data_IF_590194201240
#
_entry.id   IF_590194201240
#
_cell.length_a   1.000
_cell.length_b   1.000
_cell.length_c   1.000
_cell.angle_alpha   90.00
_cell.angle_beta   90.00
_cell.angle_gamma   90.00
#
_symmetry.space_group_name_H-M   'P 1'
#
loop_
_entity.id
_entity.type
_entity.pdbx_description
1 polymer ?
#
# COMPACT_ATOMS: atom_id res chain seq x y z
N UNK A 1 -13.80 2.01 -41.81
CA UNK A 1 -13.85 1.75 -40.22
C UNK A 1 -13.41 2.82 -39.68
N UNK A 2 -14.00 4.44 -39.60
CA UNK A 2 -13.49 5.37 -38.55
C UNK A 2 -12.59 4.63 -37.67
N UNK A 3 -11.07 5.35 -37.71
CA UNK A 3 -10.53 5.30 -36.00
C UNK A 3 -10.81 6.56 -35.41
N UNK A 4 -11.03 5.93 -34.03
CA UNK A 4 -11.82 6.88 -32.90
C UNK A 4 -10.37 7.53 -32.69
N UNK A 5 -10.02 8.72 -33.01
CA UNK A 5 -9.10 9.25 -32.58
C UNK A 5 -9.50 9.61 -31.04
N UNK A 6 -9.33 9.07 -30.19
CA UNK A 6 -9.61 9.86 -28.83
C UNK A 6 -8.82 10.75 -28.08
N UNK A 7 -8.86 11.90 -28.40
CA UNK A 7 -7.87 12.64 -27.93
C UNK A 7 -8.37 12.94 -26.21
N UNK A 8 -6.82 12.03 -25.82
CA UNK A 8 -6.30 12.11 -24.28
C UNK A 8 -5.73 13.46 -23.74
N UNK A 9 -6.88 14.12 -23.48
CA UNK A 9 -6.44 15.43 -22.78
C UNK A 9 -5.60 15.33 -21.07
N UNK A 10 -4.72 15.55 -21.10
CA UNK A 10 -3.84 15.22 -20.08
C UNK A 10 -4.78 16.38 -19.27
N UNK A 11 -4.70 15.85 -18.14
CA UNK A 11 -5.33 16.43 -16.46
C UNK A 11 -4.29 17.72 -15.98
N UNK A 12 -5.17 18.92 -15.42
CA UNK A 12 -3.93 20.04 -14.79
C UNK A 12 -3.48 19.61 -13.63
N UNK A 13 -2.85 20.33 -12.77
CA UNK A 13 -2.74 19.90 -11.51
C UNK A 13 -3.74 20.61 -10.94
N UNK A 14 -4.31 21.30 -11.20
CA UNK A 14 -5.46 21.76 -9.85
C UNK A 14 -6.82 20.98 -10.48
N UNK A 15 -6.89 20.18 -10.95
CA UNK A 15 -7.89 19.06 -11.47
C UNK A 15 -7.47 17.91 -10.57
N UNK A 16 -6.65 17.24 -10.91
CA UNK A 16 -5.06 16.38 -9.66
C UNK A 16 -5.58 16.51 -8.10
N UNK A 17 -5.13 18.19 -7.92
CA UNK A 17 -5.67 18.33 -6.40
C UNK A 17 -7.16 18.19 -5.67
N UNK A 18 -8.02 18.75 -6.82
CA UNK A 18 -9.30 18.55 -6.33
C UNK A 18 -9.60 17.06 -6.00
N UNK A 19 -9.19 16.26 -7.04
CA UNK A 19 -9.50 14.79 -7.04
C UNK A 19 -9.15 14.17 -5.77
N UNK A 20 -7.73 14.39 -5.58
CA UNK A 20 -7.08 14.05 -4.65
C UNK A 20 -8.14 14.48 -3.07
N UNK A 21 -7.91 15.67 -3.09
CA UNK A 21 -9.14 16.77 -1.47
C UNK A 21 -10.07 15.72 -1.60
N UNK A 22 -11.25 15.55 -2.76
CA UNK A 22 -12.40 14.48 -2.91
C UNK A 22 -12.22 13.56 -2.31
N UNK A 23 -11.55 12.66 -2.53
CA UNK A 23 -10.61 11.05 -2.23
C UNK A 23 -10.67 11.15 -1.10
N UNK A 24 -9.84 12.25 -0.02
CA UNK A 24 -9.68 12.09 0.90
C UNK A 24 -10.47 12.49 1.88
N UNK A 25 -11.54 13.57 1.46
CA UNK A 25 -12.97 13.83 2.27
C UNK A 25 -13.59 13.05 2.19
N UNK A 26 -13.69 11.94 1.35
CA UNK A 26 -14.78 10.21 1.34
C UNK A 26 -13.88 9.03 1.90
N UNK A 27 -13.24 9.47 2.19
CA UNK A 27 -12.42 8.75 3.56
C UNK A 27 -12.46 8.78 4.79
N UNK A 28 -12.17 10.38 5.03
CA UNK A 28 -12.16 10.92 6.03
C UNK A 28 -13.23 10.58 6.75
N UNK A 29 -14.37 10.88 5.88
CA UNK A 29 -15.92 10.82 6.22
C UNK A 29 -16.66 9.25 6.88
N UNK A 30 -15.62 8.40 6.35
CA UNK A 30 -15.97 6.62 6.76
C UNK A 30 -14.99 6.42 7.70
N UNK A 31 -14.18 6.36 7.81
CA UNK A 31 -13.13 6.36 8.92
C UNK A 31 -14.09 6.17 10.53
N UNK A 32 -14.57 6.65 10.94
CA UNK A 32 -15.46 6.70 11.90
C UNK A 32 -16.29 5.59 12.05
N UNK A 33 -16.93 5.09 11.12
CA UNK A 33 -18.40 4.30 10.63
C UNK A 33 -17.65 3.00 11.39
N UNK A 34 -16.47 2.51 10.95
CA UNK A 34 -15.48 1.24 11.46
C UNK A 34 -15.58 1.49 12.91
N UNK A 35 -15.19 2.60 13.55
CA UNK A 35 -14.50 2.52 15.31
C UNK A 35 -15.63 2.35 16.30
N UNK A 36 -16.96 2.53 15.54
CA UNK A 36 -17.87 2.88 16.37
C UNK A 36 -18.74 1.28 17.21
N UNK A 37 -18.80 0.43 16.32
CA UNK A 37 -18.47 -1.28 17.10
C UNK A 37 -17.56 -2.15 16.98
N UNK A 38 -17.29 -3.44 17.74
CA UNK A 38 -16.66 -4.80 17.58
C UNK A 38 -16.98 -5.09 16.19
N UNK A 39 -17.99 -5.11 15.35
CA UNK A 39 -17.95 -6.19 14.08
C UNK A 39 -17.72 -5.08 13.22
N UNK A 40 -18.03 -3.39 13.10
CA UNK A 40 -17.60 -2.85 12.44
C UNK A 40 -15.59 -2.94 12.27
N UNK A 41 -15.35 -3.00 13.64
CA UNK A 41 -13.92 -2.83 13.86
C UNK A 41 -13.32 -4.35 13.42
N UNK A 42 -14.00 -5.55 13.51
CA UNK A 42 -13.64 -6.33 13.05
C UNK A 42 -13.60 -6.71 11.53
N UNK A 43 -14.87 -6.20 10.95
CA UNK A 43 -14.79 -5.85 9.33
C UNK A 43 -13.21 -5.31 8.76
N UNK A 44 -13.48 -4.65 9.70
CA UNK A 44 -12.21 -3.87 9.47
C UNK A 44 -10.49 -4.56 9.42
N UNK A 45 -10.03 -4.98 10.26
CA UNK A 45 -9.03 -5.85 10.59
C UNK A 45 -8.86 -7.08 9.82
N UNK A 46 -10.13 -7.26 9.80
CA UNK A 46 -10.39 -8.78 8.48
C UNK A 46 -9.75 -8.33 7.11
N UNK A 47 -10.22 -7.33 6.74
CA UNK A 47 -9.82 -6.48 5.66
C UNK A 47 -8.08 -5.90 5.85
N UNK A 48 -8.00 -5.37 6.38
CA UNK A 48 -6.47 -5.02 6.63
C UNK A 48 -5.76 -6.41 6.66
N UNK A 49 -6.20 -7.48 7.31
CA UNK A 49 -5.83 -9.03 7.12
C UNK A 49 -5.20 -9.34 5.32
N UNK A 50 -6.32 -9.01 4.79
CA UNK A 50 -5.97 -9.25 3.03
C UNK A 50 -5.11 -8.51 2.49
N UNK A 51 -4.78 -7.24 2.80
CA UNK A 51 -3.66 -6.48 2.30
C UNK A 51 -2.38 -6.07 3.53
N UNK A 52 -1.45 -6.82 3.24
CA UNK A 52 -0.17 -6.73 4.14
C UNK A 52 0.82 -5.31 3.72
N UNK A 53 0.45 -5.22 2.11
CA UNK A 53 1.52 -3.57 1.75
C UNK A 53 0.49 -2.54 1.27
N UNK A 54 -0.33 -2.41 1.57
CA UNK A 54 -1.01 -1.15 1.14
C UNK A 54 -1.33 -0.25 2.92
N UNK A 55 -0.88 1.20 2.48
CA UNK A 55 -1.29 1.95 4.14
C UNK A 55 -3.09 1.87 4.30
N UNK A 56 -3.30 1.98 5.25
CA UNK A 56 -4.21 2.13 5.92
C UNK A 56 -5.27 2.81 5.63
N UNK A 57 -4.90 4.36 4.89
CA UNK A 57 -5.83 4.72 3.85
C UNK A 57 -6.06 4.32 2.58
N UNK A 58 -5.60 3.63 2.02
CA UNK A 58 -5.46 3.06 0.65
C UNK A 58 -6.49 1.93 0.68
N UNK A 59 -5.98 1.30 2.17
CA UNK A 59 -7.03 -0.16 2.19
C UNK A 59 -8.78 0.49 2.59
N UNK A 60 -9.04 1.43 3.15
CA UNK A 60 -10.28 1.96 2.68
C UNK A 60 -11.01 2.53 1.88
N UNK A 61 -10.06 2.96 1.38
CA UNK A 61 -10.64 3.23 -0.13
C UNK A 61 -10.71 2.52 -1.16
N UNK A 62 -10.22 1.19 -0.99
CA UNK A 62 -10.42 0.26 -2.08
C UNK A 62 -11.14 -0.11 -1.76
N UNK A 63 -11.83 -0.66 -0.28
CA UNK A 63 -13.02 -1.17 0.40
C UNK A 63 -14.42 -0.19 0.35
N UNK A 64 -14.37 0.99 0.26
CA UNK A 64 -15.51 2.17 -0.08
C UNK A 64 -15.67 2.42 -1.80
N UNK A 65 -15.01 2.17 -2.61
CA UNK A 65 -14.73 1.47 -4.11
C UNK A 65 -15.01 0.49 -4.37
N UNK A 66 -14.76 -0.58 -3.92
CA UNK A 66 -14.93 -2.23 -4.18
C UNK A 66 -15.13 -2.96 -3.37
N UNK A 67 -16.29 -2.88 -2.42
CA UNK A 67 -16.68 -3.66 -1.35
C UNK A 67 -16.17 -5.41 -1.67
N UNK A 68 -15.04 -5.89 -0.86
CA UNK A 68 -15.16 -7.45 -0.74
C UNK A 68 -13.74 -7.66 -1.68
N UNK A 69 -13.24 -6.98 -2.19
CA UNK A 69 -11.23 -6.93 -2.48
C UNK A 69 -10.90 -8.15 -1.70
N UNK A 70 -10.47 -8.73 -2.64
CA UNK A 70 -9.71 -10.13 -2.61
C UNK A 70 -8.50 -9.74 -2.63
N UNK A 71 -7.95 -9.40 -3.66
CA UNK A 71 -6.22 -9.62 -4.33
C UNK A 71 -6.14 -8.33 -5.20
N UNK A 72 -5.55 -7.23 -5.13
CA UNK A 72 -5.33 -5.53 -5.39
C UNK A 72 -3.97 -5.80 -6.29
N UNK A 73 -4.21 -5.21 -7.33
CA UNK A 73 -2.92 -5.09 -8.12
C UNK A 73 -2.79 -3.74 -8.93
N UNK A 74 -1.74 -3.25 -9.34
CA UNK A 74 -1.85 -2.13 -10.22
C UNK A 74 -1.96 -2.84 -11.83
N UNK A 75 -2.46 -2.46 -12.81
CA UNK A 75 -2.13 -3.00 -14.20
C UNK A 75 -0.84 -3.20 -14.56
N UNK A 76 0.05 -2.96 -13.97
CA UNK A 76 1.39 -3.12 -14.21
C UNK A 76 1.95 -4.21 -13.81
N UNK A 77 1.11 -4.61 -12.67
CA UNK A 77 1.47 -5.96 -11.86
C UNK A 77 1.04 -6.96 -12.11
N UNK A 78 -0.03 -7.13 -12.47
CA UNK A 78 -0.61 -8.10 -13.26
C UNK A 78 -0.55 -8.62 -14.25
N UNK A 79 0.04 -7.63 -15.24
CA UNK A 79 0.76 -7.83 -16.64
C UNK A 79 1.91 -8.50 -16.41
N UNK A 80 2.74 -7.90 -15.42
CA UNK A 80 4.25 -8.98 -14.94
C UNK A 80 4.17 -10.23 -14.43
N UNK A 81 2.65 -10.53 -13.96
CA UNK A 81 2.40 -11.36 -13.50
C UNK A 81 1.71 -12.52 -14.76
N UNK A 82 1.70 -12.61 -15.86
CA UNK A 82 1.09 -12.80 -16.92
C UNK A 82 -0.55 -12.71 -17.09
N UNK A 83 -0.73 -11.83 -16.55
CA UNK A 83 -2.37 -11.85 -16.40
C UNK A 83 -3.22 -10.52 -16.74
N UNK A 84 -3.94 -10.12 -17.27
CA UNK A 84 -4.61 -8.67 -17.92
C UNK A 84 -5.73 -8.60 -17.19
N UNK A 85 -5.88 -6.95 -17.02
CA UNK A 85 -7.14 -6.55 -16.44
C UNK A 85 -8.58 -6.64 -17.87
N UNK A 86 -9.38 -7.02 -17.58
CA UNK A 86 -10.41 -7.47 -18.20
C UNK A 86 -11.16 -6.43 -18.89
N UNK A 87 -11.70 -6.03 -20.21
CA UNK A 87 -11.53 -5.08 -21.11
C UNK A 87 -12.84 -4.36 -20.03
N UNK A 88 -12.96 -3.16 -19.94
CA UNK A 88 -14.03 -2.46 -19.74
C UNK A 88 -14.37 -1.97 -18.49
N UNK A 89 -13.28 -2.72 -17.22
CA UNK A 89 -13.21 -2.73 -16.08
C UNK A 89 -12.60 -1.20 -15.22
N UNK A 90 -13.23 -0.27 -14.42
CA UNK A 90 -12.70 0.15 -14.12
C UNK A 90 -11.86 -0.05 -12.74
N UNK A 91 -10.73 0.72 -12.96
CA UNK A 91 -9.42 1.11 -11.64
C UNK A 91 -9.96 1.85 -10.07
N UNK A 92 -9.79 0.90 -9.52
CA UNK A 92 -9.84 1.22 -7.63
C UNK A 92 -8.95 2.13 -7.46
N UNK A 93 -9.28 3.91 -7.30
CA UNK A 93 -8.08 4.68 -7.31
C UNK A 93 -7.91 4.58 -5.76
N UNK A 94 -6.63 4.62 -5.33
CA UNK A 94 -5.53 4.83 -4.60
C UNK A 94 -4.52 5.98 -4.26
N UNK A 95 -4.24 6.36 -3.50
CA UNK A 95 -3.09 7.50 -3.06
C UNK A 95 -1.98 6.80 -3.13
N UNK A 96 -1.07 7.57 -4.58
CA UNK A 96 -0.06 6.83 -4.33
C UNK A 96 1.51 8.08 -4.28
N UNK A 97 2.09 7.86 -3.15
CA UNK A 97 3.70 8.77 -2.97
C UNK A 97 4.60 8.91 -4.46
N UNK A 98 4.70 10.40 -4.49
CA UNK A 98 5.90 10.15 -5.68
C UNK A 98 7.15 11.44 -4.90
N UNK A 99 7.88 10.89 -4.94
CA UNK A 99 9.00 11.43 -4.08
C UNK A 99 10.42 12.37 -5.44
N UNK A 100 9.94 13.23 -5.36
CA UNK A 100 11.01 14.29 -6.02
C UNK A 100 11.96 14.88 -5.28
N UNK A 101 12.89 14.94 -5.81
CA UNK A 101 14.67 15.73 -5.15
C UNK A 101 14.54 16.81 -6.18
N UNK A 102 15.39 18.00 -5.44
CA UNK A 102 15.18 19.26 -6.06
C UNK A 102 16.41 19.91 -5.45
N UNK A 103 17.50 20.94 -6.16
CA UNK A 103 18.28 21.15 -5.90
C UNK A 103 17.99 22.78 -6.42
N UNK A 104 19.14 23.76 -5.50
CA UNK A 104 19.15 25.32 -5.78
C UNK A 104 20.16 25.14 -7.11
N UNK A 105 19.47 26.15 -7.54
CA UNK A 105 20.59 26.55 -8.87
C UNK A 105 20.53 28.03 -8.62
N UNK A 106 21.50 28.51 -7.82
CA UNK A 106 21.23 30.02 -7.55
C UNK A 106 20.11 30.22 -6.46
N UNK A 107 19.35 31.34 -6.96
CA UNK A 107 17.71 31.65 -5.94
C UNK A 107 16.75 30.89 -6.31
N UNK A 108 17.04 30.27 -7.86
CA UNK A 108 16.01 29.03 -8.35
C UNK A 108 15.95 27.54 -7.99
N UNK A 109 14.91 27.09 -7.12
CA UNK A 109 14.83 25.78 -6.93
C UNK A 109 14.40 25.14 -7.95
N UNK A 110 15.25 23.93 -8.53
CA UNK A 110 15.10 22.76 -9.73
C UNK A 110 14.89 21.59 -9.10
N UNK A 111 14.47 20.94 -10.05
CA UNK A 111 13.91 19.38 -10.24
C UNK A 111 15.65 18.70 -10.03
N UNK A 112 15.92 17.87 -9.41
CA UNK A 112 17.41 16.92 -9.56
C UNK A 112 17.16 16.24 -11.46
N UNK A 113 16.06 16.06 -12.06
CA UNK A 113 15.56 15.79 -13.52
C UNK A 113 16.06 16.27 -14.40
N UNK A 114 16.29 17.56 -14.00
CA UNK A 114 16.85 19.20 -14.82
C UNK A 114 17.98 19.44 -14.68
N UNK A 115 18.87 18.60 -13.75
CA UNK A 115 20.22 19.09 -13.81
C UNK A 115 20.55 18.44 -14.71
N UNK A 116 22.25 19.30 -15.08
CA UNK A 116 23.31 19.31 -15.96
C UNK A 116 23.95 17.93 -15.56
N UNK A 117 25.09 17.71 -16.43
CA UNK A 117 26.01 16.80 -15.84
C UNK A 117 26.97 17.20 -15.23
N UNK A 118 27.49 18.30 -14.81
CA UNK A 118 28.35 19.62 -13.70
C UNK A 118 27.53 19.58 -12.69
N UNK A 119 26.40 20.03 -12.51
CA UNK A 119 25.42 20.02 -11.29
C UNK A 119 24.87 17.80 -10.93
N UNK A 120 25.30 17.52 -11.85
CA UNK A 120 25.06 16.08 -10.88
C UNK A 120 26.32 15.49 -10.19
N UNK A 121 27.43 15.58 -10.73
CA UNK A 121 28.99 15.55 -10.12
C UNK A 121 28.81 16.37 -9.22
N UNK A 122 28.51 17.81 -8.88
CA UNK A 122 28.33 18.42 -7.78
C UNK A 122 27.51 18.03 -6.49
N UNK A 123 26.70 17.66 -7.08
CA UNK A 123 25.58 16.56 -5.86
C UNK A 123 25.93 15.82 -5.55
N UNK A 124 26.60 14.67 -6.24
CA UNK A 124 27.42 13.41 -5.72
C UNK A 124 28.49 13.64 -5.21
N UNK A 125 29.32 14.42 -5.36
CA UNK A 125 30.38 14.85 -4.21
C UNK A 125 30.01 16.08 -3.26
N UNK A 126 28.39 16.18 -2.93
CA UNK A 126 27.95 16.81 -1.70
C UNK A 126 27.75 18.30 -1.90
N UNK A 127 28.68 18.90 -3.00
CA UNK A 127 29.27 20.35 -2.90
C UNK A 127 27.83 21.06 -2.97
N UNK A 128 26.96 20.64 -3.71
CA UNK A 128 25.20 21.00 -3.74
C UNK A 128 24.50 20.07 -2.92
N UNK A 129 23.46 21.05 -1.83
CA UNK A 129 22.69 20.34 -1.30
C UNK A 129 20.97 20.11 -2.21
N UNK A 130 20.63 19.27 -1.82
CA UNK A 130 19.36 18.33 -2.17
C UNK A 130 18.14 18.52 -1.16
N UNK A 131 16.92 18.19 -1.50
CA UNK A 131 15.45 18.60 -0.36
C UNK A 131 15.10 17.78 -1.42
N UNK A 132 14.47 16.33 -0.88
CA UNK A 132 13.54 15.39 -1.25
C UNK A 132 11.49 16.20 -0.82
N UNK A 133 10.93 16.13 -1.51
CA UNK A 133 9.74 16.26 -1.45
C UNK A 133 8.76 15.10 -2.10
N UNK A 134 7.75 14.85 -1.00
CA UNK A 134 6.92 13.69 -1.52
C UNK A 134 5.97 14.57 -1.52
N UNK A 135 5.09 14.02 -2.95
CA UNK A 135 3.60 14.52 -3.20
C UNK A 135 2.93 12.96 -3.13
N UNK A 136 1.26 13.10 -2.71
CA UNK A 136 0.23 12.66 -3.45
C UNK A 136 0.05 12.51 -4.79
N UNK A 137 -0.09 11.24 -5.81
CA UNK A 137 -0.78 11.41 -6.90
C UNK A 137 -2.12 10.07 -6.84
N UNK A 138 -2.95 10.04 -7.97
CA UNK A 138 -3.98 8.80 -7.75
C UNK A 138 -3.51 7.71 -8.60
N UNK A 139 -3.28 6.36 -8.46
CA UNK A 139 -2.70 5.38 -8.80
C UNK A 139 -4.54 4.94 -8.96
N UNK A 140 -4.22 4.08 -10.15
CA UNK A 140 -5.72 2.64 -10.20
C UNK A 140 -4.92 1.16 -10.22
N UNK A 141 -5.71 0.48 -9.19
CA UNK A 141 -5.47 -1.01 -8.75
C UNK A 141 -6.70 -1.47 -9.36
N UNK A 142 -6.50 -2.70 -9.39
CA UNK A 142 -7.70 -3.56 -10.22
C UNK A 142 -7.63 -4.76 -9.33
N UNK A 143 -8.90 -5.12 -8.25
CA UNK A 143 -9.32 -6.66 -7.93
C UNK A 143 -8.82 -8.03 -8.96
N UNK A 144 -8.69 -9.10 -8.17
CA UNK A 144 -8.33 -10.10 -9.12
C UNK A 144 -9.59 -10.82 -9.53
N UNK A 145 -10.84 -10.13 -9.31
CA UNK A 145 -12.37 -10.61 -10.00
C UNK A 145 -12.34 -9.69 -11.50
N UNK A 146 -11.35 -8.69 -11.32
CA UNK A 146 -11.37 -7.18 -12.44
C UNK A 146 -10.34 -8.24 -13.63
N UNK A 147 -9.71 -8.86 -13.42
CA UNK A 147 -8.35 -10.34 -14.27
C UNK A 147 -9.07 -11.54 -14.97
N UNK A 148 -8.21 -11.88 -16.40
CA UNK A 148 -8.23 -13.13 -16.44
C UNK A 148 -7.55 -13.85 -15.55
N UNK A 149 -6.70 -13.82 -14.14
CA UNK A 149 -6.19 -14.79 -13.07
C UNK A 149 -7.52 -15.27 -12.31
N UNK A 150 -7.34 -16.25 -11.78
CA UNK A 150 -8.43 -17.17 -10.96
C UNK A 150 -7.78 -17.15 -9.89
N UNK A 151 -8.88 -18.06 -8.61
CA UNK A 151 -8.25 -18.56 -7.40
C UNK A 151 -6.94 -19.14 -7.27
N UNK A 152 -6.69 -20.07 -8.06
CA UNK A 152 -5.85 -21.13 -8.35
C UNK A 152 -4.50 -20.35 -8.03
N UNK A 153 -4.18 -19.29 -9.10
CA UNK A 153 -3.06 -18.77 -9.49
C UNK A 153 -2.93 -17.44 -8.24
N UNK A 154 -3.63 -17.27 -7.41
CA UNK A 154 -3.11 -15.89 -6.36
C UNK A 154 -2.22 -16.13 -5.24
N UNK A 155 -1.99 -18.22 -4.54
CA UNK A 155 -0.57 -18.26 -4.23
C UNK A 155 0.51 -18.20 -4.34
N UNK A 156 0.89 -18.36 -6.15
CA UNK A 156 1.53 -17.74 -6.44
C UNK A 156 1.85 -16.09 -6.85
N UNK A 157 0.43 -15.57 -7.47
CA UNK A 157 1.28 -14.13 -8.05
C UNK A 157 1.34 -13.30 -6.06
N UNK A 158 0.89 -13.52 -5.43
CA UNK A 158 0.86 -13.24 -3.57
C UNK A 158 1.48 -14.38 -2.61
N UNK A 159 2.80 -14.34 -2.79
CA UNK A 159 3.42 -15.42 -1.78
C UNK A 159 3.50 -14.81 -0.71
N UNK A 160 3.19 -15.58 0.64
CA UNK A 160 2.94 -15.43 2.12
C UNK A 160 1.98 -14.88 1.81
N UNK A 161 0.75 -14.34 1.16
CA UNK A 161 -0.46 -14.09 1.89
C UNK A 161 -1.03 -14.92 2.32
N UNK A 162 -1.57 -16.25 1.66
CA UNK A 162 -2.65 -17.16 2.08
C UNK A 162 -1.87 -17.95 2.99
N UNK A 163 -2.61 -18.00 4.51
CA UNK A 163 -2.21 -19.37 5.30
C UNK A 163 -3.12 -20.25 5.00
N UNK A 164 -2.96 -21.03 4.20
CA UNK A 164 -3.16 -21.89 3.40
C UNK A 164 -2.05 -23.14 3.23
N UNK A 165 -2.04 -24.10 4.27
CA UNK A 165 -1.05 -24.27 3.77
C UNK A 165 -0.56 -25.69 5.49
N UNK A 166 -0.42 -26.54 5.33
CA UNK A 166 0.39 -27.79 6.14
C UNK A 166 1.80 -26.92 7.02
N UNK A 167 1.92 -26.82 8.22
CA UNK A 167 3.43 -26.83 8.20
C UNK A 167 3.93 -28.35 8.62
N UNK A 168 4.44 -28.93 7.81
CA UNK A 168 5.20 -30.16 7.85
C UNK A 168 5.80 -30.03 9.35
N UNK A 169 5.69 -31.05 10.37
CA UNK A 169 6.05 -31.39 11.64
C UNK A 169 6.13 -30.02 12.39
N UNK A 170 5.11 -29.32 12.39
CA UNK A 170 4.72 -27.87 13.11
C UNK A 170 5.03 -28.34 14.74
N UNK A 171 5.03 -29.23 15.15
CA UNK A 171 4.80 -30.03 16.47
C UNK A 171 6.81 -30.11 16.90
N UNK A 172 7.29 -30.71 15.77
CA UNK A 172 8.60 -30.75 16.04
C UNK A 172 9.71 -29.30 15.74
N UNK A 173 9.02 -28.39 14.89
CA UNK A 173 9.74 -27.15 15.46
C UNK A 173 9.26 -26.49 16.49
N UNK A 174 8.13 -26.72 16.81
CA UNK A 174 7.65 -25.95 17.95
C UNK A 174 8.10 -26.45 19.57
N UNK A 175 8.54 -27.92 19.67
CA UNK A 175 9.38 -28.75 21.04
C UNK A 175 10.68 -27.70 20.42
N UNK A 176 11.32 -27.87 19.25
CA UNK A 176 12.52 -27.30 19.27
C UNK A 176 12.87 -26.20 19.92
N UNK A 177 11.68 -24.84 19.25
CA UNK A 177 11.85 -23.71 20.01
C UNK A 177 11.18 -23.30 21.54
N UNK A 178 10.87 -24.41 22.10
CA UNK A 178 10.68 -24.90 23.32
C UNK A 178 11.77 -24.40 24.40
N UNK A 179 12.81 -25.79 23.54
CA UNK A 179 13.82 -26.67 24.29
C UNK A 179 14.70 -25.13 24.33
N UNK A 180 15.05 -24.16 22.93
CA UNK A 180 15.87 -22.99 22.70
C UNK A 180 15.27 -22.03 23.76
N UNK A 181 13.99 -22.15 24.11
CA UNK A 181 13.63 -20.43 24.88
C UNK A 181 14.27 -21.05 26.31
N UNK A 182 13.87 -22.53 26.79
CA UNK A 182 14.51 -22.77 28.41
C UNK A 182 15.47 -22.73 28.29
N UNK A 183 16.42 -23.14 27.82
CA UNK A 183 17.76 -22.81 27.56
C UNK A 183 18.52 -21.25 27.61
N UNK A 184 17.72 -20.53 26.97
CA UNK A 184 17.86 -19.16 27.11
C UNK A 184 17.07 -18.34 27.95
N UNK A 185 16.69 -19.15 29.03
CA UNK A 185 15.61 -18.19 29.89
C UNK A 185 14.63 -17.70 29.50
N UNK A 186 13.99 -18.01 27.75
CA UNK A 186 12.59 -17.57 27.38
C UNK A 186 11.65 -17.91 27.79
N UNK A 187 10.83 -17.12 28.74
CA UNK A 187 9.21 -17.79 28.54
C UNK A 187 8.47 -17.52 27.72
N UNK A 188 8.07 -18.44 27.06
CA UNK A 188 6.91 -18.54 25.92
C UNK A 188 5.71 -18.58 26.38
N UNK A 189 5.16 -17.52 26.56
CA UNK A 189 3.46 -17.21 26.92
C UNK A 189 2.53 -17.70 25.93
N UNK A 190 1.32 -17.71 26.16
CA UNK A 190 0.29 -18.26 25.29
C UNK A 190 -0.15 -16.36 24.46
N UNK A 191 -0.70 -16.99 23.34
CA UNK A 191 -0.90 -14.97 23.25
C UNK A 191 -2.38 -13.89 23.83
N UNK A 192 -1.51 -13.22 24.33
CA UNK A 192 -3.13 -12.77 24.88
C UNK A 192 -3.93 -12.39 23.85
N UNK A 193 -5.08 -12.36 23.64
CA UNK A 193 -5.73 -12.55 22.44
C UNK A 193 -5.79 -11.91 21.22
N UNK A 194 -4.94 -10.70 20.94
CA UNK A 194 -4.69 -9.36 20.33
C UNK A 194 -3.34 -8.76 19.65
N UNK A 195 -2.36 -10.26 20.08
CA UNK A 195 -1.15 -10.12 19.63
C UNK A 195 -0.72 -9.61 17.80
N UNK A 196 -1.84 -10.32 17.40
CA UNK A 196 -1.91 -10.25 15.43
C UNK A 196 -2.22 -8.78 15.41
N UNK A 197 -3.15 -8.00 15.57
CA UNK A 197 -3.72 -7.03 15.58
C UNK A 197 -3.04 -6.17 16.03
N UNK A 198 -2.03 -6.00 17.06
CA UNK A 198 -1.50 -5.16 17.77
C UNK A 198 0.20 -4.50 16.95
N UNK A 199 0.85 -5.36 16.26
CA UNK A 199 2.05 -4.47 16.15
C UNK A 199 2.40 -3.89 14.42
N UNK A 200 0.43 -3.52 14.03
CA UNK A 200 0.90 -2.08 13.03
C UNK A 200 0.06 -1.00 13.62
N UNK A 201 -0.85 -1.10 14.39
CA UNK A 201 -1.72 -0.10 15.14
C UNK A 201 -1.00 0.23 16.55
N UNK A 202 -0.30 -0.34 16.85
CA UNK A 202 0.12 0.18 18.43
C UNK A 202 1.16 1.36 17.76
N UNK A 203 1.94 1.53 16.81
CA UNK A 203 2.99 2.15 16.33
C UNK A 203 2.28 4.22 16.04
N UNK A 204 1.00 3.97 15.74
CA UNK A 204 0.30 5.33 15.83
C UNK A 204 -0.31 5.79 17.46
N UNK A 205 -0.37 4.98 17.71
CA UNK A 205 -0.77 5.32 19.54
C UNK A 205 -0.11 5.88 20.62
N UNK A 206 1.39 5.18 20.65
CA UNK A 206 2.29 5.84 21.62
C UNK A 206 2.95 6.76 21.46
N UNK A 207 2.52 7.88 20.35
CA UNK A 207 2.90 9.14 20.42
C UNK A 207 1.76 10.17 20.49
N UNK A 208 1.01 9.54 20.96
CA UNK A 208 -0.07 10.85 21.95
C UNK A 208 -0.04 10.60 23.19
N UNK A 209 0.63 10.21 23.91
CA UNK A 209 0.32 10.29 25.68
C UNK A 209 1.56 10.65 26.57
N UNK A 210 2.70 11.60 25.51
CA UNK A 210 3.36 11.94 26.43
C UNK A 210 3.12 13.73 25.70
N UNK A 211 2.13 14.44 26.67
CA UNK A 211 2.00 15.96 27.26
C UNK A 211 1.01 16.00 27.64
#
# INVERSE_FOLDING_TARGET
MSKRETDFKKRTWEEKKQEIDELTKGMEQQIPSYFRSPEGMKAYLDFMGKFHNYSLNNTLLIEGQFQGAEAVGSFAFWKSKGFFVNKGEKGIKILVPKTTTYFNRGDKEVQLKFATKEEKEKIATKQIATNRRTYFDIGNVFDVSQTNATVKDLPAIFPNRWLEGSVENYQTMFQALEKIADKHGVQIIDPRGELGAALSILSCIINRIEK
#
